data_IF_328908845795
#
_entry.id   IF_328908845795
#
_cell.length_a   1.000
_cell.length_b   1.000
_cell.length_c   1.000
_cell.angle_alpha   90.00
_cell.angle_beta   90.00
_cell.angle_gamma   90.00
#
_symmetry.space_group_name_H-M   'P 1'
#
loop_
_entity.id
_entity.type
_entity.pdbx_description
1 polymer ?
#
# COMPACT_ATOMS: atom_id res chain seq x y z
N UNK A 1 56.78 16.73 25.90
CA UNK A 1 56.72 18.13 25.14
C UNK A 1 55.92 18.15 24.09
N UNK A 2 54.68 18.10 24.01
CA UNK A 2 53.87 18.93 23.46
C UNK A 2 54.43 19.95 22.25
N UNK A 3 53.53 19.57 20.98
CA UNK A 3 52.62 20.76 21.09
C UNK A 3 51.35 19.82 19.42
N UNK A 4 50.18 20.24 19.92
CA UNK A 4 49.29 19.63 18.95
C UNK A 4 48.77 20.73 18.27
N UNK A 5 48.43 20.80 17.02
CA UNK A 5 47.97 21.69 16.27
C UNK A 5 46.35 21.27 15.27
N UNK A 6 45.49 21.61 16.18
CA UNK A 6 44.29 21.08 15.37
C UNK A 6 44.17 22.44 14.21
N UNK A 7 43.77 21.93 13.02
CA UNK A 7 43.59 22.64 11.76
C UNK A 7 42.29 22.16 11.23
N UNK A 8 41.01 23.25 11.57
CA UNK A 8 39.98 23.29 10.94
C UNK A 8 39.34 23.42 9.61
N UNK A 9 38.92 22.22 8.47
CA UNK A 9 38.43 22.56 7.67
C UNK A 9 37.29 22.79 7.61
N UNK A 10 36.80 23.91 6.95
CA UNK A 10 35.27 24.97 7.15
C UNK A 10 35.31 24.41 5.58
N UNK A 11 34.27 23.56 5.45
CA UNK A 11 33.91 23.11 3.96
C UNK A 11 32.94 24.46 3.58
N UNK A 12 32.58 25.46 2.66
CA UNK A 12 31.89 26.75 2.43
C UNK A 12 31.41 25.98 1.11
N UNK A 13 30.09 25.71 1.64
CA UNK A 13 29.31 25.21 0.49
C UNK A 13 28.53 26.37 -0.19
N UNK A 14 28.62 26.97 -1.57
CA UNK A 14 27.89 28.05 -2.50
C UNK A 14 27.00 27.70 -2.94
N UNK A 15 25.95 28.84 -2.16
CA UNK A 15 24.51 28.76 -2.66
C UNK A 15 24.69 29.39 -4.13
N UNK A 16 24.28 28.83 -5.20
CA UNK A 16 23.62 29.73 -6.12
C UNK A 16 22.51 30.93 -6.14
N UNK A 17 23.13 31.97 -6.41
CA UNK A 17 22.15 33.32 -6.87
C UNK A 17 21.25 33.32 -7.83
N UNK A 18 20.17 33.32 -7.01
CA UNK A 18 19.11 33.16 -8.37
C UNK A 18 18.41 35.20 -8.61
N UNK A 19 18.87 35.74 -9.81
CA UNK A 19 18.37 36.92 -10.11
C UNK A 19 17.09 37.50 -9.86
N UNK A 20 16.10 37.56 -9.62
CA UNK A 20 14.81 38.05 -9.19
C UNK A 20 14.79 38.45 -8.16
N UNK A 21 15.29 39.87 -7.72
CA UNK A 21 14.16 41.00 -6.16
C UNK A 21 12.64 41.38 -6.75
N UNK A 22 11.55 40.39 -6.24
CA UNK A 22 10.76 41.39 -6.13
C UNK A 22 10.00 42.80 -5.13
N UNK A 23 9.03 43.07 -5.93
CA UNK A 23 9.37 44.48 -4.59
C UNK A 23 9.17 44.19 -3.47
N UNK A 24 9.29 45.64 -2.65
CA UNK A 24 9.38 44.72 -1.04
C UNK A 24 7.60 44.94 -0.94
N UNK A 25 6.94 43.98 -0.39
CA UNK A 25 5.56 44.18 0.06
C UNK A 25 5.84 45.11 1.46
N UNK A 26 5.22 46.04 1.65
CA UNK A 26 4.47 46.85 3.22
C UNK A 26 4.20 45.96 4.61
N UNK A 27 5.14 46.18 5.45
CA UNK A 27 4.92 45.35 6.80
C UNK A 27 3.25 45.33 7.10
N UNK A 28 2.91 44.31 7.05
CA UNK A 28 1.74 43.92 7.91
C UNK A 28 2.18 43.70 9.43
N UNK A 29 1.68 44.70 9.66
CA UNK A 29 1.79 45.44 11.28
C UNK A 29 0.16 44.58 12.12
N UNK A 30 -0.13 43.16 11.61
CA UNK A 30 -0.48 42.17 12.70
C UNK A 30 -0.30 41.75 13.37
N UNK A 31 -0.62 42.43 14.76
CA UNK A 31 -0.32 40.92 15.53
C UNK A 31 -0.63 39.43 16.24
N UNK A 32 0.37 38.89 16.05
CA UNK A 32 0.02 37.68 15.94
C UNK A 32 -1.21 37.16 16.80
N UNK A 33 -2.23 36.04 16.40
CA UNK A 33 -3.05 35.95 17.24
C UNK A 33 -2.33 34.64 18.99
N UNK A 34 -2.60 35.64 19.54
CA UNK A 34 -2.09 34.51 20.96
C UNK A 34 -2.37 33.04 20.44
N UNK A 35 -1.50 32.53 20.22
CA UNK A 35 -1.86 30.97 20.43
C UNK A 35 -2.06 30.41 22.01
N UNK A 36 -3.47 29.84 21.45
CA UNK A 36 -3.86 28.82 22.47
C UNK A 36 -3.93 28.20 23.14
N UNK A 37 -2.75 28.22 23.98
CA UNK A 37 -2.07 26.46 24.83
C UNK A 37 -3.14 25.60 24.90
N UNK A 38 -3.31 24.53 23.54
CA UNK A 38 -4.03 23.67 23.97
C UNK A 38 -3.86 22.58 24.70
N UNK A 39 -4.82 22.46 26.02
CA UNK A 39 -4.26 21.62 27.02
C UNK A 39 -3.99 20.33 26.62
N UNK A 40 -2.96 19.33 27.17
CA UNK A 40 -2.60 17.94 27.10
C UNK A 40 -3.74 17.69 27.12
N UNK A 41 -4.07 17.25 25.55
CA UNK A 41 -5.23 16.16 24.91
C UNK A 41 -4.51 14.90 25.65
N UNK A 42 -5.34 14.73 27.23
CA UNK A 42 -4.85 13.71 27.55
C UNK A 42 -4.78 11.98 26.64
N UNK A 43 -3.53 11.76 26.67
CA UNK A 43 -3.03 10.28 25.89
C UNK A 43 -4.14 9.34 26.23
N UNK A 44 -5.03 9.39 25.05
CA UNK A 44 -6.30 7.98 25.17
C UNK A 44 -5.01 6.62 25.26
N UNK A 45 -5.42 5.75 26.02
CA UNK A 45 -4.69 4.11 26.28
C UNK A 45 -4.67 3.78 24.58
N UNK A 46 -3.67 3.50 24.33
CA UNK A 46 -3.47 2.39 23.00
C UNK A 46 -4.56 1.28 23.12
N UNK A 47 -5.54 1.34 22.57
CA UNK A 47 -6.50 0.31 22.76
C UNK A 47 -5.67 -0.98 22.05
N UNK A 48 -5.38 -1.78 23.07
CA UNK A 48 -5.14 -3.36 22.43
C UNK A 48 -5.85 -3.67 21.79
N UNK A 49 -6.07 -3.45 20.27
CA UNK A 49 -7.29 -4.61 19.40
C UNK A 49 -6.63 -6.21 19.34
N UNK A 50 -7.54 -6.93 18.89
CA UNK A 50 -7.13 -7.76 18.48
C UNK A 50 -6.43 -7.97 17.12
N UNK A 51 -5.65 -8.63 16.56
CA UNK A 51 -4.57 -8.65 15.12
C UNK A 51 -6.30 -8.66 13.99
N UNK A 52 -5.90 -7.66 13.09
CA UNK A 52 -7.20 -7.64 12.11
C UNK A 52 -6.50 -8.24 11.17
N UNK A 53 -6.81 -9.24 10.28
CA UNK A 53 -7.01 -9.80 8.75
C UNK A 53 -7.27 -9.54 7.93
N UNK A 54 -6.63 -9.12 7.06
CA UNK A 54 -6.38 -8.32 5.74
C UNK A 54 -6.42 -9.43 4.39
N UNK A 55 -6.95 -10.08 3.75
CA UNK A 55 -6.81 -10.81 2.52
C UNK A 55 -7.19 -9.40 1.34
N UNK A 56 -5.65 -9.49 0.35
CA UNK A 56 -5.50 -8.86 -0.43
C UNK A 56 -5.38 -9.94 -1.83
N UNK A 57 -6.59 -9.85 -2.76
CA UNK A 57 -6.55 -10.45 -4.36
C UNK A 57 -5.98 -9.64 -5.14
N UNK A 58 -4.91 -10.45 -5.57
CA UNK A 58 -4.18 -9.20 -7.39
C UNK A 58 -4.80 -10.23 -8.25
N UNK A 59 -5.97 -10.20 -9.18
CA UNK A 59 -6.36 -10.54 -10.48
C UNK A 59 -5.36 -11.37 -11.31
N UNK A 60 -4.75 -12.40 -11.63
CA UNK A 60 -4.16 -12.40 -13.26
C UNK A 60 -2.35 -12.27 -12.39
N UNK A 61 -2.04 -12.30 -11.38
CA UNK A 61 -0.68 -12.17 -10.59
C UNK A 61 0.18 -13.33 -10.89
N UNK A 62 0.31 -13.41 -11.96
CA UNK A 62 1.55 -14.86 -12.02
C UNK A 62 2.83 -14.93 -11.03
N UNK A 63 3.82 -16.20 -10.86
CA UNK A 63 4.68 -16.06 -9.62
C UNK A 63 5.70 -15.01 -10.33
N UNK A 64 5.81 -14.99 -11.16
CA UNK A 64 7.53 -14.40 -12.64
C UNK A 64 7.03 -13.35 -12.04
N UNK A 65 6.03 -12.18 -11.82
CA UNK A 65 6.34 -11.09 -11.60
C UNK A 65 6.76 -10.25 -10.52
N UNK A 66 6.65 -10.79 -9.33
CA UNK A 66 7.84 -10.68 -8.99
C UNK A 66 9.47 -10.56 -8.39
N UNK A 67 9.99 -11.05 -9.86
CA UNK A 67 11.10 -11.27 -10.47
C UNK A 67 11.54 -9.64 -11.44
N UNK A 68 10.28 -9.15 -12.18
CA UNK A 68 10.44 -8.24 -12.60
C UNK A 68 11.00 -7.11 -12.47
N UNK A 69 11.31 -6.58 -11.31
CA UNK A 69 12.20 -5.39 -10.61
C UNK A 69 10.76 -4.25 -10.21
N UNK A 70 9.69 -4.37 -10.48
CA UNK A 70 8.43 -3.34 -10.54
C UNK A 70 7.76 -3.59 -9.25
N UNK A 71 8.37 -4.66 -8.15
CA UNK A 71 7.06 -4.70 -7.27
C UNK A 71 7.37 -4.78 -5.69
N UNK A 72 7.98 -3.79 -5.70
CA UNK A 72 9.25 -3.27 -3.88
C UNK A 72 8.54 -3.46 -2.87
N UNK A 73 7.45 -3.05 -2.75
CA UNK A 73 6.33 -3.50 -1.76
C UNK A 73 5.78 -4.87 -1.54
N UNK A 74 5.68 -5.53 -2.47
CA UNK A 74 5.62 -7.30 -2.56
C UNK A 74 6.99 -7.88 -2.32
N UNK A 75 7.47 -7.81 -2.87
CA UNK A 75 9.01 -8.33 -2.37
C UNK A 75 9.83 -7.59 -0.38
N UNK A 76 9.23 -6.86 -0.05
CA UNK A 76 9.14 -6.36 1.04
C UNK A 76 8.55 -7.32 2.31
N UNK A 77 7.05 -7.37 1.66
CA UNK A 77 6.56 -8.30 2.00
C UNK A 77 6.82 -10.07 2.40
N UNK A 78 7.08 -10.12 0.87
CA UNK A 78 7.92 -11.69 0.48
C UNK A 78 9.14 -11.67 1.75
N UNK A 79 10.37 -11.07 1.88
CA UNK A 79 11.22 -11.13 2.58
C UNK A 79 10.84 -10.72 3.90
N UNK A 80 10.45 -10.03 4.24
CA UNK A 80 9.80 -9.87 5.96
C UNK A 80 8.94 -10.92 6.13
N UNK A 81 7.99 -12.10 5.71
CA UNK A 81 6.90 -12.99 5.54
C UNK A 81 7.22 -13.93 5.20
N UNK A 82 6.06 -14.61 5.03
CA UNK A 82 6.28 -16.13 4.51
C UNK A 82 5.42 -16.04 3.11
N UNK A 83 6.44 -17.03 2.59
CA UNK A 83 5.85 -16.86 0.85
C UNK A 83 6.07 -18.86 0.11
N UNK A 84 5.09 -18.52 -0.81
CA UNK A 84 4.64 -20.15 -1.05
C UNK A 84 3.90 -20.01 -2.65
N UNK A 85 4.12 -20.69 -3.52
CA UNK A 85 3.30 -21.05 -4.91
C UNK A 85 2.18 -21.30 -4.34
N UNK A 86 1.36 -21.06 -5.22
CA UNK A 86 -0.30 -21.28 -4.87
C UNK A 86 -0.40 -21.87 -6.31
N UNK A 87 -1.24 -23.38 -6.01
CA UNK A 87 -1.92 -23.38 -7.03
C UNK A 87 -3.33 -23.47 -7.52
N UNK A 88 -3.55 -22.55 -8.59
CA UNK A 88 -5.33 -22.50 -8.57
C UNK A 88 -5.82 -23.95 -8.76
N UNK A 89 -7.36 -23.37 -8.48
CA UNK A 89 -8.61 -24.73 -8.71
C UNK A 89 -8.82 -24.57 -10.91
N UNK A 90 -8.88 -25.35 -11.40
CA UNK A 90 -9.69 -25.55 -12.44
C UNK A 90 -11.48 -25.25 -12.58
N UNK A 91 -11.72 -24.32 -13.42
CA UNK A 91 -10.52 -23.42 -14.40
C UNK A 91 -9.74 -22.39 -13.96
N UNK A 92 -8.62 -22.04 -14.47
CA UNK A 92 -7.79 -21.32 -13.78
C UNK A 92 -8.08 -19.45 -14.39
N UNK A 93 -9.76 -19.75 -14.11
CA UNK A 93 -10.64 -17.92 -14.47
C UNK A 93 -11.14 -17.03 -13.31
N UNK A 94 -11.13 -16.03 -13.12
CA UNK A 94 -11.56 -15.16 -11.78
C UNK A 94 -12.52 -15.71 -11.07
N UNK A 95 -13.68 -15.75 -11.39
CA UNK A 95 -14.63 -15.73 -10.57
C UNK A 95 -14.71 -16.89 -9.72
N UNK A 96 -14.42 -18.52 -10.48
CA UNK A 96 -14.17 -19.54 -9.37
C UNK A 96 -13.12 -19.58 -8.84
N UNK A 97 -11.64 -19.15 -9.08
CA UNK A 97 -10.57 -18.89 -7.98
C UNK A 97 -10.69 -17.77 -6.98
N UNK A 98 -11.76 -16.80 -7.44
CA UNK A 98 -11.99 -16.04 -5.65
C UNK A 98 -12.89 -16.15 -4.92
N UNK A 99 -13.71 -17.06 -5.66
CA UNK A 99 -14.37 -17.71 -4.75
C UNK A 99 -14.21 -18.95 -4.07
N UNK A 100 -12.92 -19.83 -4.67
CA UNK A 100 -12.30 -20.95 -3.87
C UNK A 100 -11.60 -20.02 -2.77
N UNK A 101 -10.76 -18.94 -3.01
CA UNK A 101 -10.23 -18.57 -1.67
C UNK A 101 -10.97 -17.98 -0.53
N UNK A 102 -11.97 -17.63 -0.61
CA UNK A 102 -13.23 -17.14 0.33
C UNK A 102 -13.98 -18.17 1.09
N UNK A 103 -14.32 -19.29 0.08
CA UNK A 103 -15.02 -20.60 0.42
C UNK A 103 -14.19 -21.37 1.39
N UNK A 104 -12.90 -21.85 0.55
CA UNK A 104 -12.07 -23.50 0.60
C UNK A 104 -12.76 -24.11 -0.34
N UNK A 105 -13.98 -24.21 -1.04
CA UNK A 105 -14.56 -24.88 -2.02
C UNK A 105 -14.17 -24.47 -3.13
N UNK A 106 -13.99 -25.96 -4.33
CA UNK A 106 -13.30 -26.01 -5.10
C UNK A 106 -14.58 -25.82 -6.26
N UNK A 107 -14.76 -25.03 -7.48
CA UNK A 107 -15.70 -24.96 -8.33
C UNK A 107 -16.95 -25.87 -8.76
N UNK A 108 -16.43 -27.20 -8.81
CA UNK A 108 -17.41 -28.52 -8.39
C UNK A 108 -18.03 -28.74 -7.41
N UNK A 109 -17.59 -28.03 -6.05
CA UNK A 109 -18.61 -27.77 -5.03
C UNK A 109 -19.15 -26.60 -4.85
N UNK A 110 -18.80 -25.84 -4.94
CA UNK A 110 -19.34 -24.28 -5.06
C UNK A 110 -20.19 -23.41 -6.34
N UNK A 111 -20.19 -24.37 -7.34
CA UNK A 111 -21.42 -24.52 -8.21
C UNK A 111 -20.76 -22.65 -8.70
N UNK A 112 -19.68 -22.03 -8.58
CA UNK A 112 -19.32 -20.92 -9.38
C UNK A 112 -18.35 -21.48 -10.34
N UNK A 113 -18.52 -22.03 -11.35
CA UNK A 113 -17.68 -23.16 -12.76
C UNK A 113 -17.33 -21.85 -14.09
N UNK A 114 -17.25 -20.40 -13.90
CA UNK A 114 -16.95 -19.86 -14.95
C UNK A 114 -17.32 -18.73 -14.38
N UNK A 115 -16.57 -17.47 -15.45
CA UNK A 115 -16.79 -16.18 -15.37
C UNK A 115 -18.40 -16.00 -16.13
N UNK A 116 -18.48 -17.22 -17.04
CA UNK A 116 -19.82 -16.70 -17.21
C UNK A 116 -20.51 -18.31 -17.32
N UNK A 117 -21.87 -18.05 -17.03
CA UNK A 117 -22.05 -19.82 -16.49
C UNK A 117 -24.22 -20.03 -16.66
N UNK A 118 -24.49 -20.69 -17.23
CA UNK A 118 -25.69 -21.05 -17.02
C UNK A 118 -26.35 -22.14 -16.33
N UNK A 119 -27.25 -21.86 -15.48
CA UNK A 119 -27.47 -23.12 -14.64
C UNK A 119 -28.98 -24.02 -15.43
N UNK A 120 -29.02 -25.60 -15.39
CA UNK A 120 -29.77 -26.07 -16.27
C UNK A 120 -31.04 -26.06 -15.58
N UNK A 121 -31.17 -25.33 -14.75
CA UNK A 121 -32.79 -25.06 -13.79
C UNK A 121 -33.16 -23.81 -14.28
N UNK A 122 -32.46 -22.65 -14.96
CA UNK A 122 -32.66 -22.04 -15.40
C UNK A 122 -32.27 -21.16 -16.58
N UNK A 123 -32.74 -22.28 -17.75
CA UNK A 123 -32.51 -22.13 -19.17
C UNK A 123 -32.63 -20.30 -19.92
N UNK A 124 -31.49 -20.37 -20.28
CA UNK A 124 -31.66 -19.07 -20.80
C UNK A 124 -31.22 -17.76 -20.17
N UNK A 125 -30.72 -17.89 -19.07
CA UNK A 125 -29.84 -17.07 -17.71
C UNK A 125 -29.14 -17.46 -17.81
N UNK A 126 -28.16 -16.35 -18.16
CA UNK A 126 -26.52 -16.19 -18.46
C UNK A 126 -26.07 -15.14 -17.14
N UNK A 127 -25.21 -16.14 -15.94
CA UNK A 127 -24.67 -15.48 -14.67
C UNK A 127 -23.43 -15.16 -15.44
N UNK A 128 -23.30 -14.02 -15.03
CA UNK A 128 -21.59 -13.41 -15.60
C UNK A 128 -21.10 -12.93 -14.42
N UNK A 129 -19.94 -12.48 -13.99
CA UNK A 129 -19.45 -11.48 -13.10
C UNK A 129 -20.09 -10.10 -13.16
N UNK A 130 -20.47 -9.04 -14.28
CA UNK A 130 -21.18 -8.25 -13.82
C UNK A 130 -23.18 -7.94 -13.51
N UNK A 131 -23.25 -9.26 -13.39
CA UNK A 131 -25.10 -9.68 -13.10
C UNK A 131 -24.84 -10.23 -11.85
#
# INVERSE_FOLDING_TARGET
MRHATFSALALALGGCAYPATPPALAPVTQAAPATATAAPQGAQPLAVRAPVTILVSIDGFRPDYLDRGVTPNLNRLRAGGVFAAMRPSFPSVTFPNHWTLVTGLRPDRSGIVGNTMEDPARPGEKFTMAS
#
